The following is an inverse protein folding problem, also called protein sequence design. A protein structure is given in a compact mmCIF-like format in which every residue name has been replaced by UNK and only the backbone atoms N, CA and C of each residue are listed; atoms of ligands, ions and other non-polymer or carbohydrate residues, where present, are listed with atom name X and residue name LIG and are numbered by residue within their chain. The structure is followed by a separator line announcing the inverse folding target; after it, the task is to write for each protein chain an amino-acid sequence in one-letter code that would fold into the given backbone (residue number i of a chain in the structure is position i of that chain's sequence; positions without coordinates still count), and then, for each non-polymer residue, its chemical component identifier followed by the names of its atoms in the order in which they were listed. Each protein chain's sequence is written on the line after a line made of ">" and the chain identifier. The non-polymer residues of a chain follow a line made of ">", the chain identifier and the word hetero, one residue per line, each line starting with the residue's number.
data_IF_385647218350
#
_entry.id   IF_385647218350
#
_cell.length_a   1.000
_cell.length_b   1.000
_cell.length_c   1.000
_cell.angle_alpha   90.00
_cell.angle_beta   90.00
_cell.angle_gamma   90.00
#
_symmetry.space_group_name_H-M   'P 1'
#
loop_
_entity.id
_entity.type
_entity.pdbx_description
1 polymer ?
#
# COMPACT_ATOMS: atom_id res chain seq x y z
N UNK A 1 -10.17 12.84 11.84
CA UNK A 1 -8.53 12.73 10.40
C UNK A 1 -9.33 11.23 10.31
N UNK A 2 -9.48 10.98 9.07
CA UNK A 2 -9.36 9.77 8.31
C UNK A 2 -8.02 9.24 7.70
N UNK A 3 -8.05 8.15 8.11
CA UNK A 3 -6.61 7.92 7.63
C UNK A 3 -6.50 7.10 6.16
N UNK A 4 -5.56 7.74 5.87
CA UNK A 4 -5.41 6.77 4.30
C UNK A 4 -5.16 4.97 4.47
N UNK A 5 -6.26 4.41 3.75
CA UNK A 5 -6.06 3.10 4.35
C UNK A 5 -5.35 1.99 3.09
N UNK A 6 -3.67 1.23 2.92
CA UNK A 6 -3.76 0.61 2.44
C UNK A 6 -3.58 -0.84 2.74
N UNK A 7 -4.64 -1.51 1.45
CA UNK A 7 -4.52 -3.03 1.90
C UNK A 7 -3.80 -3.63 0.80
N UNK A 8 -3.04 -4.68 1.66
CA UNK A 8 -2.26 -5.52 0.29
C UNK A 8 -2.69 -6.92 -0.01
N UNK A 9 -3.40 -7.17 -0.87
CA UNK A 9 -3.39 -8.62 -1.50
C UNK A 9 -2.31 -9.64 -0.67
N UNK A 10 -2.42 -10.69 0.31
CA UNK A 10 -2.34 -11.42 1.41
C UNK A 10 -2.76 -12.59 0.30
N UNK A 11 -3.10 -12.65 -0.53
CA UNK A 11 -3.16 -14.26 -1.52
C UNK A 11 -1.90 -14.50 -1.99
N UNK A 12 -1.50 -15.96 -1.34
CA UNK A 12 -0.50 -16.74 -2.35
C UNK A 12 0.13 -15.99 -3.43
N UNK A 13 -0.15 -16.23 -4.37
CA UNK A 13 0.31 -15.49 -5.77
C UNK A 13 0.85 -13.56 -5.63
N UNK A 14 -0.08 -12.93 -4.73
CA UNK A 14 0.22 -11.63 -4.93
C UNK A 14 1.38 -11.48 -3.44
N UNK A 15 1.35 -12.71 -2.80
CA UNK A 15 2.41 -12.50 -1.54
C UNK A 15 4.15 -13.13 -2.39
N UNK A 16 4.00 -14.08 -2.98
CA UNK A 16 4.85 -14.82 -3.44
C UNK A 16 5.41 -13.68 -4.70
N UNK A 17 4.81 -12.78 -5.26
CA UNK A 17 5.14 -11.57 -6.16
C UNK A 17 5.66 -10.67 -5.66
N UNK A 18 5.47 -10.42 -4.16
CA UNK A 18 6.30 -9.29 -3.51
C UNK A 18 5.47 -8.22 -2.17
N UNK A 19 4.59 -8.85 -2.46
CA UNK A 19 3.49 -7.81 -1.10
C UNK A 19 3.95 -8.00 -0.16
N UNK A 20 4.79 -9.07 0.39
CA UNK A 20 5.39 -9.30 1.58
C UNK A 20 6.75 -8.10 1.88
N UNK A 21 7.41 -7.77 0.77
CA UNK A 21 8.38 -7.08 1.01
C UNK A 21 7.61 -5.63 0.87
N UNK A 22 6.55 -5.60 0.12
CA UNK A 22 6.18 -4.01 -0.15
C UNK A 22 5.47 -3.65 1.00
N UNK A 23 5.00 -4.52 1.98
CA UNK A 23 4.25 -4.31 3.44
C UNK A 23 5.73 -3.74 4.51
N UNK A 24 6.47 -4.60 4.45
CA UNK A 24 7.31 -4.66 5.25
C UNK A 24 8.26 -3.03 4.84
N UNK A 25 8.44 -2.49 3.31
CA UNK A 25 9.20 -1.07 2.92
C UNK A 25 7.88 0.04 3.91
N UNK A 26 6.59 -0.50 3.25
CA UNK A 26 5.64 0.32 4.03
C UNK A 26 6.11 0.67 5.23
N UNK A 27 6.11 0.01 6.42
CA UNK A 27 5.90 -0.27 7.89
C UNK A 27 7.08 0.45 8.02
N UNK A 28 8.07 0.46 7.48
CA UNK A 28 9.73 0.76 8.05
C UNK A 28 9.52 2.40 7.17
N UNK A 29 8.84 2.81 6.42
CA UNK A 29 8.94 3.97 5.57
C UNK A 29 8.03 5.09 6.91
N UNK A 30 6.84 4.39 6.81
CA UNK A 30 6.20 4.83 7.96
C UNK A 30 6.56 4.95 8.91
N UNK A 31 7.08 4.81 9.82
CA UNK A 31 7.86 4.94 10.62
C UNK A 31 8.66 5.81 11.20
N UNK A 32 9.71 5.54 9.33
CA UNK A 32 10.98 6.53 9.76
C UNK A 32 10.16 8.06 9.08
N UNK A 33 9.18 8.17 8.79
CA UNK A 33 8.62 9.57 8.48
C UNK A 33 7.45 10.24 9.57
N UNK A 34 7.35 9.33 10.56
CA UNK A 34 6.47 9.16 11.60
C UNK A 34 4.42 9.38 11.15
N UNK A 35 4.67 8.90 9.80
CA UNK A 35 3.46 8.46 9.07
C UNK A 35 2.46 7.58 9.85
N UNK A 36 2.63 6.77 10.34
CA UNK A 36 2.06 5.55 11.01
C UNK A 36 0.41 6.31 11.62
N UNK A 37 0.81 7.33 11.94
CA UNK A 37 -1.31 8.04 12.28
C UNK A 37 -1.39 8.51 11.55
N UNK A 38 -1.23 8.60 10.02
CA UNK A 38 -2.20 8.80 8.66
C UNK A 38 -2.36 7.97 8.02
N UNK A 39 -1.54 6.57 8.44
CA UNK A 39 -2.06 5.47 7.15
C UNK A 39 -2.14 4.35 7.85
N UNK A 40 -3.32 3.76 7.32
CA UNK A 40 -3.53 2.17 8.03
C UNK A 40 -3.11 1.27 6.78
N UNK A 41 -2.06 0.06 7.72
CA UNK A 41 -2.09 -0.23 7.17
C UNK A 41 -2.53 -2.06 7.07
N UNK A 42 -3.46 -2.58 5.85
CA UNK A 42 -3.75 -3.61 6.39
C UNK A 42 -3.70 -5.12 5.67
N UNK A 43 -4.27 -6.12 5.31
CA UNK A 43 -4.11 -6.88 5.04
C UNK A 43 -5.76 -7.30 3.71
N UNK A 44 -5.19 -7.76 2.86
CA UNK A 44 -7.21 -7.83 2.09
C UNK A 44 -6.83 -9.25 1.20
N UNK A 45 -7.75 -10.13 1.32
CA UNK A 45 -7.87 -11.12 0.40
C UNK A 45 -7.74 -11.28 -0.94
N UNK A 46 -7.90 -12.09 -1.46
CA UNK A 46 -7.68 -12.13 -2.94
C UNK A 46 -8.56 -10.82 -3.23
N UNK A 47 -8.09 -10.14 -4.73
CA UNK A 47 -8.45 -9.39 -5.46
C UNK A 47 -8.75 -9.81 -6.75
N UNK A 48 -8.78 -10.95 -6.57
CA UNK A 48 -9.17 -11.92 -8.18
C UNK A 48 -8.88 -11.43 -9.21
N UNK A 49 -7.31 -10.48 -9.25
CA UNK A 49 -6.57 -10.38 -10.06
C UNK A 49 -5.21 -10.86 -10.54
N UNK A 50 -5.01 -12.04 -9.64
CA UNK A 50 -3.76 -12.26 -9.89
C UNK A 50 -2.97 -12.14 -11.02
N UNK A 51 -3.62 -12.22 -12.21
CA UNK A 51 -3.02 -12.20 -13.61
C UNK A 51 -2.29 -11.06 -13.85
N UNK A 52 -2.81 -9.73 -12.88
CA UNK A 52 -1.98 -8.93 -12.71
C UNK A 52 -1.29 -8.92 -11.74
N UNK A 53 -0.95 -9.33 -11.21
CA UNK A 53 -0.68 -8.99 -9.39
C UNK A 53 1.02 -8.87 -9.54
N UNK A 54 1.31 -8.35 -8.47
CA UNK A 54 0.95 -8.24 -7.04
C UNK A 54 -0.16 -7.09 -7.28
N UNK A 55 -1.36 -7.33 -6.51
CA UNK A 55 -2.66 -6.08 -6.30
C UNK A 55 -2.40 -5.70 -4.91
N UNK A 56 -3.00 -4.42 -4.73
CA UNK A 56 -3.35 -3.92 -3.25
C UNK A 56 -4.30 -2.43 -3.78
N UNK A 57 -4.88 -2.25 -2.90
CA UNK A 57 -5.66 -1.23 -2.91
C UNK A 57 -5.30 0.19 -1.78
N UNK A 58 -5.28 1.45 -2.49
CA UNK A 58 -4.92 2.69 -1.60
C UNK A 58 -6.13 3.68 -1.35
N UNK A 59 -6.71 3.44 -0.50
CA UNK A 59 -8.29 4.53 -0.01
C UNK A 59 -9.42 3.25 -1.10
N UNK A 60 -10.11 3.89 -2.01
CA UNK A 60 -11.03 3.14 -2.76
C UNK A 60 -10.25 2.77 -3.73
N UNK A 61 -9.14 2.51 -4.73
CA UNK A 61 -8.42 2.47 -5.59
C UNK A 61 -7.52 1.22 -5.67
N UNK A 62 -8.27 0.61 -6.73
CA UNK A 62 -7.35 -0.34 -6.76
C UNK A 62 -6.24 -0.64 -7.68
N UNK A 63 -4.75 -1.10 -7.35
CA UNK A 63 -3.68 -0.92 -7.77
C UNK A 63 -2.79 -2.67 -8.69
N UNK A 64 -2.63 -2.82 -9.18
CA UNK A 64 -2.29 -3.92 -9.71
C UNK A 64 -0.59 -3.81 -10.76
N UNK A 65 0.22 -4.79 -10.22
CA UNK A 65 1.52 -5.02 -10.71
C UNK A 65 2.63 -4.18 -10.63
N UNK A 66 2.59 -3.42 -9.29
CA UNK A 66 3.55 -2.06 -8.85
C UNK A 66 4.47 -3.10 -7.81
N UNK A 67 5.94 -2.05 -8.26
CA UNK A 67 6.73 -2.43 -7.31
C UNK A 67 6.84 -1.76 -6.58
N UNK A 68 7.39 -2.31 -5.24
CA UNK A 68 7.55 -1.36 -3.76
C UNK A 68 7.89 -0.02 -4.24
N UNK A 69 8.67 0.47 -4.88
CA UNK A 69 9.27 1.96 -4.78
C UNK A 69 7.83 2.57 -5.90
N UNK A 70 7.25 2.26 -6.61
CA UNK A 70 6.31 2.88 -7.14
C UNK A 70 5.02 2.87 -6.06
N UNK A 71 4.84 1.71 -5.43
CA UNK A 71 3.51 1.95 -3.81
C UNK A 71 4.20 3.07 -2.87
N UNK A 72 5.68 2.85 -2.60
CA UNK A 72 5.86 3.73 -1.73
C UNK A 72 5.46 5.31 -2.29
N UNK A 73 5.62 5.54 -3.64
CA UNK A 73 5.46 6.67 -3.95
C UNK A 73 4.20 7.38 -4.31
N UNK A 74 3.29 6.23 -4.62
CA UNK A 74 1.57 6.56 -4.54
C UNK A 74 0.81 6.64 -2.95
N UNK A 75 1.82 5.96 -1.98
CA UNK A 75 1.32 6.04 -0.80
C UNK A 75 2.02 8.16 -0.15
N UNK A 76 3.04 7.98 -0.63
CA UNK A 76 3.52 9.79 -0.20
C UNK A 76 2.54 10.40 -1.05
N UNK A 77 2.40 10.60 -2.64
CA UNK A 77 1.76 11.39 -2.90
C UNK A 77 0.03 11.50 -2.40
N UNK A 78 -0.27 10.37 -2.61
CA UNK A 78 -1.87 10.56 -1.72
C UNK A 78 -2.06 10.82 -0.42
N UNK A 79 -1.36 10.90 0.14
CA UNK A 79 -0.91 11.61 1.72
C UNK A 79 -1.10 13.26 2.06
N UNK A 80 -0.09 13.75 0.68
CA UNK A 80 -0.15 14.65 0.06
C UNK A 80 -1.05 15.50 -0.23
N UNK A 81 -2.34 14.62 -1.24
CA UNK A 81 -3.02 15.39 -1.68
C UNK A 81 -4.15 14.99 -0.41
N UNK A 82 -4.19 14.24 0.27
CA UNK A 82 -5.07 14.34 1.29
C UNK A 82 -5.10 15.03 3.06
N UNK A 83 -3.67 15.79 3.10
CA UNK A 83 -3.30 16.10 4.59
C UNK A 83 -2.21 16.83 4.76
N UNK A 84 -0.90 16.83 3.60
CA UNK A 84 -0.11 18.02 3.85
C UNK A 84 1.15 17.43 2.96
N UNK A 85 2.29 18.58 2.84
CA UNK A 85 2.95 19.20 3.18
C UNK A 85 2.27 21.06 2.26
N UNK A 86 1.96 22.28 2.85
CA UNK A 86 2.20 23.42 2.81
C UNK A 86 4.18 23.52 3.54
#
# INVERSE_FOLDING_TARGET
>A
MEKLVVELCLGSSCFARGNSQTLQALEAYLKEQGLSDQVELAGHLCLGNCSKGPNLRIGNETYSGLDTASVLELVEKELYHRGGKA
#
